data_IF_122668384789
#
_entry.id   IF_122668384789
#
_cell.length_a   1.000
_cell.length_b   1.000
_cell.length_c   1.000
_cell.angle_alpha   90.00
_cell.angle_beta   90.00
_cell.angle_gamma   90.00
#
_symmetry.space_group_name_H-M   'P 1'
#
loop_
_entity.id
_entity.type
_entity.pdbx_description
1 polymer ?
#
# COMPACT_ATOMS: atom_id res chain seq x y z
N UNK A 1 -15.35 9.54 19.86
CA UNK A 1 -14.99 9.60 18.71
C UNK A 1 -14.66 8.59 17.52
N UNK A 2 -14.66 8.81 16.60
CA UNK A 2 -15.13 7.71 15.19
C UNK A 2 -13.77 6.47 15.34
N UNK A 3 -12.53 7.15 15.47
CA UNK A 3 -11.34 6.49 14.94
C UNK A 3 -11.10 5.53 16.49
N UNK A 4 -11.22 6.51 17.68
CA UNK A 4 -10.80 5.92 18.99
C UNK A 4 -8.88 6.07 18.85
N UNK A 5 -8.82 7.17 18.76
CA UNK A 5 -6.90 7.39 18.00
C UNK A 5 -6.02 7.20 19.69
N UNK A 6 -6.84 7.28 20.80
CA UNK A 6 -6.38 7.62 21.99
C UNK A 6 -6.24 6.11 22.46
N UNK A 7 -6.61 5.08 21.70
CA UNK A 7 -7.00 3.51 22.13
C UNK A 7 -6.19 3.13 20.49
N UNK A 8 -6.40 3.44 19.08
CA UNK A 8 -5.82 2.77 18.55
C UNK A 8 -5.14 3.96 17.61
N UNK A 9 -3.75 3.94 17.83
CA UNK A 9 -3.59 5.34 17.25
C UNK A 9 -2.69 5.12 15.66
N UNK A 10 -2.65 3.82 15.10
CA UNK A 10 -2.12 3.64 14.20
C UNK A 10 -3.19 2.86 13.28
N UNK A 11 -3.17 3.20 11.95
CA UNK A 11 -3.74 1.71 10.92
C UNK A 11 -2.26 1.68 10.34
N UNK A 12 -2.42 0.03 9.94
CA UNK A 12 -1.16 -0.56 9.48
C UNK A 12 -1.69 -1.33 8.20
N UNK A 13 -0.71 -1.12 7.01
CA UNK A 13 -0.71 -2.07 5.97
C UNK A 13 0.47 -3.03 5.98
N UNK A 14 0.59 -4.28 6.28
CA UNK A 14 1.52 -4.73 6.33
C UNK A 14 1.54 -5.90 5.22
N UNK A 15 2.37 -5.96 3.74
CA UNK A 15 2.71 -6.61 2.98
C UNK A 15 3.35 -7.75 2.71
N UNK A 16 2.67 -8.76 2.65
CA UNK A 16 2.99 -10.31 2.58
C UNK A 16 3.48 -10.50 1.16
N UNK A 17 2.83 -9.46 0.29
CA UNK A 17 3.06 -10.03 -1.22
C UNK A 17 3.15 -8.68 -2.03
N UNK A 18 4.13 -8.31 -2.76
CA UNK A 18 4.66 -7.19 -3.96
C UNK A 18 4.58 -7.97 -5.12
N UNK A 19 3.76 -8.00 -6.08
CA UNK A 19 3.96 -8.97 -7.61
C UNK A 19 3.44 -7.65 -8.82
N UNK A 20 4.52 -7.98 -9.54
CA UNK A 20 4.48 -6.95 -10.93
C UNK A 20 2.99 -7.84 -11.78
N UNK A 21 1.90 -6.65 -11.82
CA UNK A 21 1.20 -7.52 -12.80
C UNK A 21 1.46 -6.95 -14.69
N UNK A 22 0.90 -8.02 -15.23
CA UNK A 22 1.48 -8.17 -16.64
C UNK A 22 0.44 -7.56 -17.55
N UNK A 23 -0.48 -6.69 -17.05
CA UNK A 23 -1.00 -5.30 -17.48
C UNK A 23 -0.82 -4.03 -17.17
N UNK A 24 -0.35 -2.83 -17.57
CA UNK A 24 -0.34 -1.61 -17.11
C UNK A 24 -1.43 -0.80 -16.84
N UNK A 25 -1.36 -0.01 -16.57
CA UNK A 25 -2.62 1.30 -16.36
C UNK A 25 -3.09 1.47 -17.37
N UNK A 26 -4.22 2.02 -17.95
CA UNK A 26 -5.01 2.76 -18.68
C UNK A 26 -3.66 3.76 -19.29
N UNK A 27 -3.03 4.62 -18.42
CA UNK A 27 -1.46 5.67 -18.81
C UNK A 27 -0.85 5.09 -18.89
N UNK A 28 -0.59 3.98 -19.41
CA UNK A 28 0.82 2.66 -19.33
C UNK A 28 1.35 2.90 -18.33
N UNK A 29 1.86 3.08 -17.11
CA UNK A 29 1.55 2.94 -15.81
C UNK A 29 2.28 1.45 -15.51
N UNK A 30 3.33 0.87 -15.03
CA UNK A 30 3.50 -0.06 -14.58
C UNK A 30 2.82 -0.35 -12.81
N UNK A 31 1.86 -1.85 -12.97
CA UNK A 31 0.98 -2.02 -11.67
C UNK A 31 1.82 -3.27 -10.91
N UNK A 32 1.10 -2.75 -9.91
CA UNK A 32 1.57 -4.13 -8.19
C UNK A 32 0.56 -4.46 -7.96
N UNK A 33 0.10 -5.93 -7.82
CA UNK A 33 -0.84 -6.00 -6.88
C UNK A 33 -0.03 -6.44 -5.36
N UNK A 34 -0.72 -5.53 -4.41
CA UNK A 34 -0.13 -6.39 -2.89
C UNK A 34 -1.15 -6.16 -2.52
N UNK A 35 -0.55 -7.77 -1.63
CA UNK A 35 -1.45 -8.84 -0.83
C UNK A 35 -1.21 -8.67 0.89
N UNK A 36 -1.44 -8.15 1.60
CA UNK A 36 -1.03 -8.16 3.12
C UNK A 36 -2.00 -8.16 4.07
N UNK A 37 -1.90 -7.59 5.11
CA UNK A 37 -2.69 -7.28 6.14
C UNK A 37 -3.24 -5.87 6.45
N UNK A 38 -3.87 -5.50 6.46
CA UNK A 38 -4.72 -4.08 7.39
C UNK A 38 -5.37 -4.25 8.54
N UNK A 39 -4.63 -3.32 9.11
CA UNK A 39 -5.21 -3.20 10.39
C UNK A 39 -5.26 -2.07 10.78
N UNK A 40 -7.09 -1.51 11.14
CA UNK A 40 -7.78 -0.46 11.41
C UNK A 40 -8.55 -0.63 12.86
N UNK A 41 -8.70 0.37 13.84
CA UNK A 41 -9.27 0.42 14.33
C UNK A 41 -9.23 -1.08 15.58
N UNK A 42 -8.02 -1.61 15.53
CA UNK A 42 -7.48 -2.86 16.40
C UNK A 42 -7.71 -4.23 15.63
N UNK A 43 -8.78 -4.07 14.53
CA UNK A 43 -8.98 -4.98 13.42
C UNK A 43 -8.48 -5.83 12.14
N UNK A 44 -8.27 -6.77 12.30
CA UNK A 44 -6.95 -7.04 11.03
C UNK A 44 -7.88 -8.20 10.41
N UNK A 45 -7.68 -7.54 9.03
CA UNK A 45 -8.44 -8.25 7.59
C UNK A 45 -7.34 -8.02 6.63
N UNK A 46 -7.33 -9.78 5.80
CA UNK A 46 -6.76 -9.36 4.60
C UNK A 46 -7.32 -8.63 3.49
N UNK A 47 -6.57 -7.66 2.79
CA UNK A 47 -6.46 -7.03 1.77
C UNK A 47 -5.81 -7.08 0.83
N UNK A 48 -6.10 -6.94 -0.85
CA UNK A 48 -5.52 -6.60 -2.03
C UNK A 48 -5.97 -5.40 -2.14
N UNK A 49 -4.64 -4.47 -2.88
CA UNK A 49 -4.85 -3.19 -3.65
C UNK A 49 -4.24 -3.28 -4.85
N UNK A 50 -4.01 -2.40 -5.83
CA UNK A 50 -3.12 -2.35 -6.75
C UNK A 50 -2.68 -1.59 -6.61
N UNK A 51 -0.99 -0.99 -6.83
CA UNK A 51 -0.14 0.23 -6.96
C UNK A 51 -0.05 0.82 -8.16
N UNK A 52 0.13 1.96 -8.66
CA UNK A 52 0.79 2.56 -9.81
C UNK A 52 2.11 3.11 -9.53
N UNK A 53 2.86 2.88 -10.09
CA UNK A 53 4.12 3.60 -10.43
C UNK A 53 3.89 4.74 -11.57
N UNK A 54 3.50 5.52 -11.55
CA UNK A 54 3.53 7.11 -11.82
C UNK A 54 4.75 7.76 -12.23
N UNK A 55 5.91 7.61 -11.11
CA UNK A 55 6.90 8.17 -11.93
C UNK A 55 8.45 7.87 -11.18
N UNK A 56 9.24 7.74 -11.54
CA UNK A 56 10.78 6.84 -11.05
C UNK A 56 11.48 8.33 -11.20
N UNK A 57 12.33 8.82 -10.26
CA UNK A 57 13.05 10.12 -9.75
C UNK A 57 14.20 9.64 -8.88
N UNK A 58 15.62 10.11 -9.04
CA UNK A 58 16.49 10.34 -8.06
C UNK A 58 16.41 8.88 -7.65
N UNK A 59 16.25 7.43 -8.06
CA UNK A 59 16.70 6.72 -6.76
C UNK A 59 14.97 6.48 -6.23
N UNK A 60 13.90 7.00 -6.25
CA UNK A 60 12.71 6.59 -5.64
C UNK A 60 11.83 6.62 -6.89
N UNK A 61 10.80 5.73 -6.44
CA UNK A 61 9.17 5.51 -7.20
C UNK A 61 8.48 6.10 -6.27
N UNK A 62 7.85 6.97 -7.68
CA UNK A 62 6.12 7.56 -7.23
C UNK A 62 4.91 6.45 -7.23
N UNK A 63 4.59 6.23 -6.56
CA UNK A 63 3.45 5.37 -6.34
C UNK A 63 2.27 5.66 -5.43
N UNK A 64 1.23 5.53 -6.32
CA UNK A 64 -0.50 5.37 -5.93
C UNK A 64 -1.26 4.72 -5.98
N UNK A 65 -1.87 4.33 -5.07
CA UNK A 65 -2.86 3.32 -4.84
C UNK A 65 -4.60 4.05 -3.91
N UNK A 66 -5.21 2.54 -4.41
CA UNK A 66 -6.62 3.15 -3.96
C UNK A 66 -7.10 1.95 -3.83
N UNK A 67 -8.19 1.96 -2.65
CA UNK A 67 -8.88 0.71 -2.27
C UNK A 67 -10.04 1.15 -2.00
N UNK A 68 -11.06 0.02 -1.25
CA UNK A 68 -12.49 0.59 -0.74
C UNK A 68 -12.76 -0.38 0.18
N UNK A 69 -13.15 -0.12 2.01
CA UNK A 69 -13.86 -0.94 2.37
C UNK A 69 -14.82 -0.31 3.40
N UNK A 70 -15.32 -1.30 3.81
CA UNK A 70 -16.70 -0.53 5.17
C UNK A 70 -16.07 -0.25 6.18
N UNK A 71 -16.46 1.00 6.86
CA UNK A 71 -16.06 0.78 8.42
C UNK A 71 -16.28 -0.01 9.30
N UNK A 72 -18.14 -0.50 9.31
CA UNK A 72 -18.69 -1.62 9.88
C UNK A 72 -17.73 -3.27 9.72
N UNK A 73 -16.74 -3.18 8.91
CA UNK A 73 -16.06 -4.30 9.08
C UNK A 73 -14.65 -3.97 10.08
N UNK A 74 -14.69 -2.93 10.62
CA UNK A 74 -13.29 -2.43 11.23
C UNK A 74 -14.32 -2.28 12.76
N UNK A 75 -15.19 -2.73 12.77
CA UNK A 75 -16.28 -2.02 13.94
C UNK A 75 -16.42 -0.62 14.44
N UNK A 76 -16.14 0.25 13.20
CA UNK A 76 -16.53 1.77 13.21
C UNK A 76 -17.56 1.59 13.10
N UNK A 77 -18.38 2.63 13.88
CA UNK A 77 -19.77 3.05 13.90
C UNK A 77 -19.72 4.08 12.83
N UNK A 78 -20.56 4.49 11.06
CA UNK A 78 -20.67 4.93 10.53
C UNK A 78 -21.21 6.18 10.96
N UNK A 79 -20.68 7.99 10.84
CA UNK A 79 -21.28 9.13 11.70
C UNK A 79 -22.46 9.41 11.32
N UNK A 80 -23.43 9.34 11.85
CA UNK A 80 -24.63 10.39 11.63
C UNK A 80 -25.02 11.21 12.37
N UNK A 81 -26.09 12.47 11.74
CA UNK A 81 -26.66 13.74 12.87
C UNK A 81 -28.21 13.54 12.02
N UNK A 82 -28.66 14.06 12.95
CA UNK A 82 -29.64 14.78 12.40
C UNK A 82 -30.94 14.28 12.20
N UNK A 83 -31.06 12.80 12.66
CA UNK A 83 -32.14 11.69 12.64
C UNK A 83 -31.78 10.60 11.42
N UNK A 84 -30.35 11.14 10.84
CA UNK A 84 -29.94 10.26 9.60
C UNK A 84 -30.00 11.38 8.52
N UNK A 85 -30.59 12.43 8.74
CA UNK A 85 -30.34 13.44 7.68
C UNK A 85 -28.96 13.81 6.88
N UNK A 86 -27.74 13.98 7.55
CA UNK A 86 -26.75 14.12 7.66
C UNK A 86 -26.04 12.93 8.06
N UNK A 87 -25.03 11.66 7.03
CA UNK A 87 -24.31 10.85 7.29
C UNK A 87 -22.75 10.66 6.29
N UNK A 88 -22.11 10.05 7.14
CA UNK A 88 -21.03 9.29 6.14
C UNK A 88 -21.53 7.71 5.65
N UNK A 89 -20.99 7.75 4.76
CA UNK A 89 -21.68 6.48 3.84
C UNK A 89 -20.78 5.26 5.05
N UNK A 90 -21.35 3.72 5.09
CA UNK A 90 -20.59 2.94 5.82
C UNK A 90 -19.14 2.97 4.83
N UNK A 91 -19.24 2.70 3.29
CA UNK A 91 -18.44 2.13 2.34
C UNK A 91 -17.32 3.48 2.60
N UNK A 92 -15.97 3.34 2.80
CA UNK A 92 -14.79 4.30 2.56
C UNK A 92 -14.10 4.23 1.63
N UNK A 93 -14.07 5.21 0.39
CA UNK A 93 -12.75 4.81 -1.00
C UNK A 93 -11.33 5.57 -0.24
N UNK A 94 -10.17 4.80 0.28
CA UNK A 94 -9.03 5.21 0.29
C UNK A 94 -8.16 5.63 -0.89
N UNK A 95 -7.37 6.66 -0.79
CA UNK A 95 -6.49 7.04 -1.63
C UNK A 95 -5.07 7.08 -0.80
N UNK A 96 -3.79 6.78 -1.61
CA UNK A 96 -2.67 6.40 -1.16
C UNK A 96 -1.66 7.18 -2.23
N UNK A 97 -0.72 8.01 -1.61
CA UNK A 97 0.24 8.96 -3.17
C UNK A 97 2.33 8.88 -2.10
N UNK A 98 2.90 8.15 -2.59
CA UNK A 98 4.11 8.17 -1.91
C UNK A 98 5.08 8.30 -2.89
N UNK A 99 5.87 8.53 -2.15
CA UNK A 99 7.68 8.79 -2.41
C UNK A 99 8.30 7.20 -1.90
N UNK A 100 8.56 5.83 -2.60
CA UNK A 100 9.23 5.23 -2.14
C UNK A 100 10.69 4.98 -2.52
N UNK A 101 11.46 4.70 -1.61
CA UNK A 101 13.09 4.77 -1.97
C UNK A 101 13.22 3.01 -3.12
N UNK A 102 14.03 3.38 -3.73
CA UNK A 102 14.67 2.06 -4.51
C UNK A 102 15.40 1.38 -3.70
N UNK A 103 14.96 0.03 -3.36
CA UNK A 103 15.96 -0.80 -2.84
C UNK A 103 17.32 -0.59 -3.93
N UNK A 104 18.43 -0.41 -3.71
CA UNK A 104 20.04 -1.09 -4.82
C UNK A 104 19.70 -2.16 -4.82
N UNK A 105 19.72 -3.08 -5.74
CA UNK A 105 20.34 -4.06 -6.26
C UNK A 105 21.01 -4.90 -5.37
N UNK A 106 21.14 -5.73 -4.81
CA UNK A 106 22.09 -6.19 -4.48
C UNK A 106 23.16 -6.14 -5.11
N UNK A 107 24.56 -5.76 -4.53
CA UNK A 107 26.08 -5.48 -5.80
C UNK A 107 26.67 -6.76 -5.87
N UNK A 108 26.27 -7.92 -6.80
CA UNK A 108 27.08 -8.87 -7.10
C UNK A 108 28.69 -8.73 -6.82
N UNK A 109 28.88 -9.24 -5.94
CA UNK A 109 29.78 -8.74 -5.56
C UNK A 109 31.41 -9.90 -6.22
N UNK A 110 32.07 -9.37 -7.46
CA UNK A 110 33.39 -9.53 -7.61
C UNK A 110 34.01 -10.34 -7.40
N UNK A 111 33.93 -11.45 -8.13
CA UNK A 111 34.48 -12.96 -7.88
C UNK A 111 34.87 -13.25 -9.34
N UNK A 112 35.26 -12.23 -10.09
CA UNK A 112 35.98 -12.18 -10.99
C UNK A 112 37.28 -11.97 -11.15
N UNK A 113 37.96 -12.37 -10.30
CA UNK A 113 39.43 -11.54 -10.37
C UNK A 113 40.56 -12.42 -9.78
N UNK A 114 40.55 -13.57 -9.65
CA UNK A 114 41.46 -15.21 -9.18
C UNK A 114 41.33 -16.18 -10.06
N UNK A 115 41.12 -15.75 -11.39
CA UNK A 115 41.47 -16.77 -12.64
C UNK A 115 42.16 -16.53 -13.32
N UNK A 116 43.33 -15.15 -13.16
CA UNK A 116 43.79 -15.03 -14.41
C UNK A 116 45.27 -14.77 -13.54
N UNK A 117 45.70 -15.41 -12.84
CA UNK A 117 47.25 -15.39 -11.88
C UNK A 117 47.41 -16.83 -12.44
N UNK A 118 46.98 -17.60 -13.43
CA UNK A 118 48.14 -19.32 -13.87
C UNK A 118 48.33 -19.09 -15.09
N UNK A 119 48.60 -18.13 -15.37
CA UNK A 119 49.37 -18.70 -16.80
C UNK A 119 51.11 -17.75 -16.77
#
# INVERSE_FOLDING_TARGET
EVLNVEKFPTATFVIDSALEMPVTSVDGHSQYELVGKFTLHGVNRPLKMVAQVVEEQNGFHHVRTGFTLLQTDFGIKPFSKAFGAVGVTDELKIYGDAWVRKTPAPRQGRRQRALDSSR
#
